data_IF_564369060621
#
_entry.id   IF_564369060621
#
_cell.length_a   1.000
_cell.length_b   1.000
_cell.length_c   1.000
_cell.angle_alpha   90.00
_cell.angle_beta   90.00
_cell.angle_gamma   90.00
#
_symmetry.space_group_name_H-M   'P 1'
#
loop_
_entity.id
_entity.type
_entity.pdbx_description
1 polymer ?
#
# COMPACT_ATOMS: atom_id res chain seq x y z
N UNK A 1 0.00 -1.16 1.49
CA UNK A 1 -0.38 -0.16 2.61
C UNK A 1 0.66 0.37 3.18
N UNK A 2 0.14 1.82 3.02
CA UNK A 2 0.95 3.00 3.60
C UNK A 2 1.18 3.27 5.26
N UNK A 3 1.75 2.20 6.08
CA UNK A 3 1.66 2.39 7.33
C UNK A 3 2.62 2.80 8.40
N UNK A 4 1.78 3.38 9.67
CA UNK A 4 3.42 5.10 10.03
C UNK A 4 4.17 5.06 9.53
N UNK A 5 4.31 6.54 8.97
CA UNK A 5 5.14 6.85 8.68
C UNK A 5 6.25 7.07 9.83
N UNK A 6 7.58 6.84 10.03
CA UNK A 6 8.93 7.60 10.92
C UNK A 6 8.55 9.00 10.09
N UNK A 7 7.94 9.82 10.76
CA UNK A 7 8.03 11.05 10.67
C UNK A 7 9.52 11.50 10.24
N UNK A 8 10.33 11.18 10.87
CA UNK A 8 12.11 11.12 10.52
C UNK A 8 12.32 11.06 9.56
N UNK A 9 11.56 10.12 8.52
CA UNK A 9 11.99 9.45 7.41
C UNK A 9 11.59 10.44 6.16
N UNK A 10 10.20 11.14 6.11
CA UNK A 10 9.78 11.47 4.77
C UNK A 10 10.25 12.93 4.87
N UNK A 11 10.19 13.09 3.71
CA UNK A 11 10.40 14.95 3.06
C UNK A 11 9.42 16.11 3.85
N UNK A 12 7.79 15.49 3.76
CA UNK A 12 6.59 16.47 4.49
C UNK A 12 7.15 16.57 5.74
N UNK A 13 6.39 17.64 6.47
CA UNK A 13 6.51 18.12 7.48
C UNK A 13 5.77 16.93 8.39
N UNK A 14 5.94 17.16 9.53
CA UNK A 14 5.28 15.82 10.33
C UNK A 14 4.19 16.13 11.00
N UNK A 15 3.24 17.43 11.15
CA UNK A 15 1.96 17.60 11.22
C UNK A 15 1.20 17.32 10.38
N UNK A 16 1.75 16.80 8.65
CA UNK A 16 0.65 16.08 7.45
C UNK A 16 1.01 14.73 8.10
N UNK A 17 2.20 14.45 8.28
CA UNK A 17 2.45 12.82 8.22
C UNK A 17 2.06 12.27 9.30
N UNK A 18 2.64 12.72 10.23
CA UNK A 18 1.88 11.93 11.95
C UNK A 18 0.41 11.12 12.09
N UNK A 19 0.51 10.20 12.26
CA UNK A 19 -0.52 9.13 12.26
C UNK A 19 -0.90 8.60 11.07
N UNK A 20 -0.82 9.01 10.00
CA UNK A 20 -0.83 8.41 8.58
C UNK A 20 -1.32 7.01 8.75
N UNK A 21 -1.81 6.25 8.73
CA UNK A 21 -2.39 4.97 8.43
C UNK A 21 -3.31 4.40 7.40
N UNK A 22 -2.99 4.26 6.14
CA UNK A 22 -3.79 3.96 5.04
C UNK A 22 -3.56 2.34 4.37
N UNK A 23 -3.81 2.13 3.89
CA UNK A 23 -4.38 0.61 3.42
C UNK A 23 -4.54 1.18 1.73
N UNK A 24 -4.30 0.67 0.90
CA UNK A 24 -4.87 0.90 -0.31
C UNK A 24 -5.08 -0.41 -0.87
N UNK A 25 -6.33 -0.53 -1.83
CA UNK A 25 -6.99 -1.35 -2.45
C UNK A 25 -6.83 -1.34 -3.88
N UNK A 26 -6.01 -1.72 -4.60
CA UNK A 26 -6.26 -1.69 -6.02
C UNK A 26 -6.59 -3.17 -7.10
N UNK A 27 -7.53 -2.36 -7.94
CA UNK A 27 -7.79 -3.57 -8.85
C UNK A 27 -6.87 -4.25 -9.81
N UNK A 28 -6.43 -5.29 -10.41
CA UNK A 28 -4.83 -5.24 -11.08
C UNK A 28 -5.16 -6.12 -12.05
N UNK A 29 -6.12 -6.52 -12.69
CA UNK A 29 -6.97 -7.84 -13.70
C UNK A 29 -7.54 -6.92 -15.08
N UNK A 30 -8.03 -5.89 -14.37
CA UNK A 30 -9.00 -4.85 -15.77
C UNK A 30 -8.43 -3.60 -16.26
N UNK A 31 -9.59 -3.16 -16.72
CA UNK A 31 -9.17 -2.01 -17.03
C UNK A 31 -8.59 -1.54 -17.71
N UNK A 32 -8.13 -0.41 -18.03
CA UNK A 32 -6.87 0.29 -19.41
C UNK A 32 -6.14 -0.48 -19.64
N UNK A 33 -5.09 -1.22 -18.48
CA UNK A 33 -3.90 -1.73 -18.84
C UNK A 33 -4.55 -3.21 -19.57
N UNK A 34 -5.91 -4.13 -19.47
CA UNK A 34 -5.71 -5.08 -20.19
C UNK A 34 -6.70 -4.82 -21.49
N UNK A 35 -7.15 -3.91 -21.57
CA UNK A 35 -7.82 -3.27 -22.32
C UNK A 35 -7.16 -3.35 -23.78
N UNK A 36 -7.98 -3.33 -25.12
CA UNK A 36 -7.60 -3.08 -26.94
C UNK A 36 -7.00 -1.79 -26.42
N UNK A 37 -5.52 -1.87 -27.31
CA UNK A 37 -5.01 -0.65 -27.90
C UNK A 37 -4.44 -0.61 -29.10
N UNK A 38 -5.13 0.53 -29.60
CA UNK A 38 -5.06 0.90 -31.40
C UNK A 38 -4.13 1.83 -31.77
N UNK A 39 -3.32 2.03 -32.45
CA UNK A 39 -3.01 3.33 -33.45
C UNK A 39 -2.85 3.04 -34.91
N UNK A 40 -4.08 4.44 -35.33
CA UNK A 40 -3.85 4.22 -36.98
C UNK A 40 -4.22 5.33 -37.18
N UNK A 41 -3.45 5.74 -38.11
CA UNK A 41 -4.15 7.16 -38.81
C UNK A 41 -3.99 8.48 -38.82
N UNK A 42 -3.15 8.53 -37.42
CA UNK A 42 -2.85 9.38 -36.29
C UNK A 42 -3.91 9.63 -34.88
N UNK A 43 -4.51 8.69 -35.29
CA UNK A 43 -5.90 8.51 -33.90
C UNK A 43 -5.21 6.95 -33.21
N UNK A 44 -5.01 7.23 -31.88
CA UNK A 44 -5.07 6.26 -31.03
C UNK A 44 -6.21 6.16 -29.91
N UNK A 45 -6.84 5.20 -29.57
CA UNK A 45 -7.99 4.42 -28.78
C UNK A 45 -6.78 3.51 -27.71
N UNK A 46 -7.46 3.82 -26.43
CA UNK A 46 -7.68 2.47 -25.21
C UNK A 46 -8.66 2.37 -24.87
N UNK A 47 -8.82 1.06 -24.65
CA UNK A 47 -10.34 0.52 -23.96
C UNK A 47 -10.24 0.30 -22.52
N UNK A 48 -11.09 0.72 -21.92
CA UNK A 48 -11.04 0.32 -20.60
C UNK A 48 -12.15 -0.06 -20.18
N UNK A 49 -12.05 -1.57 -19.67
CA UNK A 49 -13.30 -2.67 -19.39
C UNK A 49 -13.65 -2.96 -18.09
N UNK A 50 -14.24 -2.73 -17.38
CA UNK A 50 -14.60 -3.28 -15.92
C UNK A 50 -16.16 -3.91 -15.85
N UNK A 51 -15.96 -5.47 -15.65
CA UNK A 51 -17.52 -6.09 -14.91
C UNK A 51 -17.79 -5.55 -13.54
N UNK A 52 -19.15 -6.45 -13.35
CA UNK A 52 -19.49 -6.03 -11.50
C UNK A 52 -18.76 -7.05 -11.25
N UNK A 53 -18.35 -8.09 -11.49
CA UNK A 53 -17.88 -9.08 -10.35
C UNK A 53 -16.73 -8.98 -10.18
N UNK A 54 -15.56 -8.12 -10.85
CA UNK A 54 -14.30 -7.88 -10.93
C UNK A 54 -14.32 -6.43 -9.64
N UNK A 55 -15.14 -5.49 -10.27
CA UNK A 55 -15.55 -4.10 -9.03
C UNK A 55 -16.03 -4.92 -7.68
N UNK A 56 -16.31 -6.15 -7.10
CA UNK A 56 -17.26 -6.69 -6.23
C UNK A 56 -16.57 -7.08 -5.32
N UNK A 57 -15.52 -7.91 -5.91
CA UNK A 57 -14.49 -8.37 -5.82
C UNK A 57 -13.31 -8.31 -4.65
N UNK A 58 -12.78 -6.98 -5.48
CA UNK A 58 -12.01 -5.82 -5.19
C UNK A 58 -12.92 -5.28 -3.73
N UNK A 59 -14.09 -5.07 -4.07
CA UNK A 59 -14.63 -3.98 -2.82
C UNK A 59 -14.81 -4.97 -1.57
N UNK A 60 -15.38 -5.98 -1.76
CA UNK A 60 -15.34 -7.35 -0.82
C UNK A 60 -14.27 -7.13 0.27
N UNK A 61 -12.89 -7.32 -0.91
CA UNK A 61 -11.63 -7.24 0.12
C UNK A 61 -11.18 -6.28 0.86
N UNK A 62 -11.48 -5.15 0.30
CA UNK A 62 -11.45 -3.81 1.06
C UNK A 62 -12.66 -3.51 2.41
N UNK A 63 -13.40 -3.66 2.20
CA UNK A 63 -14.43 -3.97 3.32
C UNK A 63 -14.13 -4.67 4.74
N UNK A 64 -13.52 -6.17 3.77
CA UNK A 64 -12.69 -7.04 4.89
C UNK A 64 -11.92 -6.29 5.93
N UNK A 65 -10.76 -5.50 4.88
CA UNK A 65 -9.42 -4.99 5.57
C UNK A 65 -10.08 -3.40 6.54
N UNK A 66 -11.34 -3.14 6.54
CA UNK A 66 -11.19 -1.87 6.63
C UNK A 66 -12.44 -2.74 8.17
N UNK A 67 -12.72 -3.57 7.84
CA UNK A 67 -13.32 -4.50 9.82
C UNK A 67 -12.13 -4.80 10.78
N UNK A 68 -11.16 -5.37 10.30
CA UNK A 68 -9.94 -5.13 11.05
C UNK A 68 -9.29 -3.95 11.32
N UNK A 69 -9.64 -2.59 11.00
CA UNK A 69 -9.15 -1.05 10.89
C UNK A 69 -9.90 -0.65 11.66
N UNK A 70 -10.09 0.85 11.37
CA UNK A 70 -10.72 1.58 11.54
C UNK A 70 -12.96 1.93 10.71
N UNK A 71 -12.22 0.82 10.26
CA UNK A 71 -13.95 0.40 9.29
C UNK A 71 -14.55 1.53 8.35
N UNK A 72 -13.73 2.12 7.80
CA UNK A 72 -13.61 3.20 6.80
C UNK A 72 -13.27 2.70 5.39
N UNK A 73 -13.98 2.22 4.41
CA UNK A 73 -13.96 2.66 2.88
C UNK A 73 -14.19 3.87 2.04
N UNK A 74 -13.22 4.43 1.93
CA UNK A 74 -13.01 5.47 0.57
C UNK A 74 -12.78 4.59 -0.85
N UNK A 75 -13.88 4.82 -1.62
CA UNK A 75 -14.12 4.37 -3.15
C UNK A 75 -14.04 5.43 -4.00
N UNK A 76 -12.91 5.43 -4.63
CA UNK A 76 -12.02 6.32 -5.22
C UNK A 76 -12.26 6.38 -7.13
N UNK A 77 -12.87 6.87 -7.79
CA UNK A 77 -13.64 6.82 -8.91
C UNK A 77 -13.11 8.32 -9.46
N UNK A 78 -13.83 8.07 -11.03
CA UNK A 78 -14.03 9.45 -11.80
C UNK A 78 -15.46 9.38 -12.58
N UNK A 79 -16.11 9.01 -11.90
CA UNK A 79 -18.08 8.74 -12.00
C UNK A 79 -18.15 10.12 -12.87
N UNK A 80 -17.90 10.94 -12.92
CA UNK A 80 -18.19 12.71 -13.17
C UNK A 80 -18.05 12.28 -14.96
N UNK A 81 -17.18 11.55 -15.47
CA UNK A 81 -16.53 11.57 -16.75
C UNK A 81 -16.51 9.94 -17.47
N UNK A 82 -16.35 8.92 -16.67
CA UNK A 82 -15.96 7.56 -17.17
C UNK A 82 -17.67 7.09 -16.66
N UNK A 83 -17.82 6.24 -17.81
CA UNK A 83 -19.25 4.91 -17.47
C UNK A 83 -18.70 3.71 -16.89
N UNK A 84 -16.93 3.52 -17.09
CA UNK A 84 -16.49 2.49 -15.96
C UNK A 84 -16.67 2.79 -14.69
N UNK A 85 -16.11 3.92 -14.26
CA UNK A 85 -16.08 4.76 -12.75
C UNK A 85 -17.74 4.91 -12.46
N UNK A 86 -18.90 5.00 -13.52
CA UNK A 86 -20.10 5.06 -12.96
C UNK A 86 -20.39 3.57 -11.95
N UNK A 87 -20.21 2.69 -13.58
CA UNK A 87 -20.69 1.00 -12.56
C UNK A 87 -19.68 0.77 -11.51
N UNK A 88 -18.67 1.42 -11.60
CA UNK A 88 -17.70 1.42 -10.16
C UNK A 88 -18.44 1.87 -8.53
N UNK A 89 -18.38 3.01 -8.95
CA UNK A 89 -19.46 3.39 -7.73
C UNK A 89 -20.46 2.94 -7.53
N UNK A 90 -21.72 2.43 -8.28
CA UNK A 90 -22.84 1.70 -8.33
C UNK A 90 -22.60 0.06 -7.68
N UNK A 91 -21.92 -0.43 -8.12
CA UNK A 91 -21.38 -1.89 -7.40
C UNK A 91 -20.73 -1.34 -6.07
N UNK A 92 -19.81 -0.29 -6.16
CA UNK A 92 -19.63 0.21 -4.28
C UNK A 92 -20.28 0.65 -3.51
N UNK A 93 -21.64 1.14 -4.27
CA UNK A 93 -22.31 1.37 -3.03
C UNK A 93 -23.71 0.05 -2.73
N UNK A 94 -23.67 -0.51 -3.52
CA UNK A 94 -24.64 -1.82 -3.63
C UNK A 94 -23.79 -2.99 -2.48
N UNK A 95 -22.36 -3.44 -2.98
CA UNK A 95 -21.94 -4.16 -2.23
C UNK A 95 -21.70 -3.51 0.00
N UNK A 96 -21.37 -2.46 -0.37
CA UNK A 96 -21.87 -1.86 0.90
C UNK A 96 -22.66 -1.73 1.65
N UNK A 97 -24.36 -1.35 1.47
CA UNK A 97 -25.17 -1.81 1.74
C UNK A 97 -25.48 -3.10 2.04
N UNK A 98 -25.72 -4.02 1.43
CA UNK A 98 -26.14 -5.29 1.44
C UNK A 98 -25.06 -6.18 1.94
N UNK A 99 -24.22 -5.82 1.71
CA UNK A 99 -22.78 -7.34 2.25
C UNK A 99 -21.99 -6.99 3.56
N UNK A 100 -21.72 -5.09 3.77
CA UNK A 100 -20.98 -4.64 5.08
C UNK A 100 -21.95 -3.28 5.72
N UNK A 101 -23.00 -3.20 5.98
CA UNK A 101 -23.44 -2.38 6.50
C UNK A 101 -22.93 -1.68 7.66
N UNK A 102 -22.03 -2.27 8.43
CA UNK A 102 -21.16 -2.04 9.45
C UNK A 102 -19.60 -1.37 9.31
N UNK A 103 -19.57 -0.91 7.69
CA UNK A 103 -18.39 -0.31 7.29
C UNK A 103 -18.92 0.85 6.39
N UNK A 104 -17.93 1.99 7.05
CA UNK A 104 -18.44 3.13 6.95
C UNK A 104 -18.03 3.49 5.27
N UNK A 105 -18.49 3.26 3.82
CA UNK A 105 -18.31 3.57 2.63
C UNK A 105 -18.83 5.19 2.32
N UNK A 106 -16.99 5.58 1.74
CA UNK A 106 -17.90 7.10 0.82
C UNK A 106 -17.34 6.87 -0.59
N UNK A 107 -17.21 7.91 -0.91
CA UNK A 107 -16.87 8.05 -2.55
C UNK A 107 -16.35 9.35 -2.42
N UNK A 108 -15.16 9.30 -3.72
CA UNK A 108 -14.31 10.48 -4.20
C UNK A 108 -13.71 10.11 -5.35
N UNK A 109 -13.81 11.80 -5.81
CA UNK A 109 -13.32 11.68 -7.25
C UNK A 109 -11.57 11.71 -7.06
N UNK A 110 -10.84 11.25 -7.97
CA UNK A 110 -9.69 11.02 -8.05
C UNK A 110 -9.01 12.05 -7.95
N UNK A 111 -9.19 13.48 -8.74
CA UNK A 111 -8.80 14.60 -8.52
C UNK A 111 -8.71 15.07 -7.21
N UNK A 112 -9.84 15.27 -6.67
CA UNK A 112 -10.25 15.50 -5.18
C UNK A 112 -9.18 14.63 -4.26
N UNK A 113 -9.30 12.92 -4.69
CA UNK A 113 -8.36 12.24 -3.43
C UNK A 113 -7.24 12.68 -3.88
N UNK A 114 -6.28 13.00 -5.19
CA UNK A 114 -5.07 13.18 -4.80
C UNK A 114 -4.84 14.49 -4.12
N UNK A 115 -5.62 16.10 -4.12
CA UNK A 115 -5.00 16.93 -3.41
C UNK A 115 -5.24 16.40 -1.91
N UNK A 116 -6.26 16.00 -0.96
CA UNK A 116 -6.48 15.28 -0.25
C UNK A 116 -5.55 14.28 0.01
N UNK A 117 -4.96 13.59 -0.26
CA UNK A 117 -3.79 12.87 0.12
C UNK A 117 -2.60 13.83 0.80
N UNK A 118 -2.66 14.75 -0.07
CA UNK A 118 -1.33 16.07 0.34
C UNK A 118 -1.96 16.86 1.53
N UNK A 119 -3.03 16.92 1.24
CA UNK A 119 -4.05 18.31 2.75
C UNK A 119 -3.91 17.46 4.00
N UNK A 120 -4.63 15.99 4.02
CA UNK A 120 -5.70 15.19 5.17
C UNK A 120 -5.25 13.38 4.82
N UNK A 121 -4.12 13.55 4.92
CA UNK A 121 -3.88 11.90 4.31
C UNK A 121 -4.72 10.63 5.96
N UNK A 122 -4.68 11.21 6.99
CA UNK A 122 -5.22 10.77 8.13
C UNK A 122 -6.70 10.60 8.06
N UNK A 123 -7.35 11.49 6.99
CA UNK A 123 -9.09 10.92 7.00
C UNK A 123 -9.42 9.71 6.08
N UNK A 124 -8.26 9.14 5.59
CA UNK A 124 -8.38 7.76 4.71
C UNK A 124 -7.43 6.66 5.77
N UNK A 125 -8.32 5.48 5.46
CA UNK A 125 -7.99 4.87 6.32
C UNK A 125 -7.63 3.10 5.15
N UNK A 126 -9.39 3.06 4.80
CA UNK A 126 -9.02 2.08 3.25
C UNK A 126 -9.35 2.85 2.04
N UNK A 127 -8.12 2.68 1.07
CA UNK A 127 -8.78 3.50 -0.28
C UNK A 127 -8.96 2.10 -1.10
N UNK A 128 -9.81 1.96 -1.80
CA UNK A 128 -10.64 0.97 -3.30
C UNK A 128 -10.55 2.13 -4.50
N UNK A 129 -9.79 1.55 -5.31
CA UNK A 129 -9.98 2.02 -6.43
C UNK A 129 -9.24 0.96 -7.96
N UNK A 130 -9.88 1.52 -9.14
CA UNK A 130 -9.40 0.89 -10.23
C UNK A 130 -7.90 0.50 -10.26
N UNK A 131 -7.47 0.14 -11.54
CA UNK A 131 -5.79 -0.36 -11.89
C UNK A 131 -5.34 1.13 -12.22
N UNK A 132 -5.65 1.84 -13.11
CA UNK A 132 -4.78 3.32 -13.55
C UNK A 132 -4.73 3.88 -12.39
N UNK A 133 -5.80 4.32 -11.32
CA UNK A 133 -5.93 5.22 -10.59
C UNK A 133 -5.15 4.97 -9.24
N UNK A 134 -5.48 3.44 -9.20
CA UNK A 134 -4.40 3.39 -7.94
C UNK A 134 -3.14 2.88 -8.07
N UNK A 135 -2.64 2.67 -8.75
CA UNK A 135 -1.38 3.32 -9.75
C UNK A 135 -0.74 4.47 -9.26
N UNK A 136 -1.41 5.41 -9.86
CA UNK A 136 -1.29 6.80 -9.31
C UNK A 136 -1.02 7.39 -8.11
N UNK A 137 -2.59 6.76 -7.45
CA UNK A 137 -2.29 7.44 -6.48
C UNK A 137 -1.84 6.68 -5.10
N UNK A 138 -1.23 5.40 -5.44
CA UNK A 138 -0.22 4.76 -4.75
C UNK A 138 0.84 5.50 -4.53
N UNK A 139 1.70 5.98 -5.77
CA UNK A 139 2.85 6.30 -6.11
C UNK A 139 3.21 7.69 -5.53
N UNK A 140 1.65 8.54 -5.44
CA UNK A 140 1.92 9.63 -5.07
C UNK A 140 1.98 9.58 -3.62
N UNK A 141 1.10 8.41 -2.68
CA UNK A 141 1.22 8.02 -1.56
C UNK A 141 2.71 7.51 -0.52
N UNK A 142 3.46 6.89 -1.13
CA UNK A 142 4.81 6.75 -1.28
C UNK A 142 5.16 7.85 -0.50
N UNK A 143 5.32 9.59 -1.08
CA UNK A 143 5.84 10.30 -0.24
C UNK A 143 5.65 10.34 1.09
N UNK A 144 4.40 10.25 1.13
CA UNK A 144 3.66 9.98 2.88
C UNK A 144 4.80 9.34 3.53
N UNK A 145 5.55 7.81 3.38
CA UNK A 145 6.14 7.04 4.02
C UNK A 145 7.48 7.61 4.22
N UNK A 146 7.77 8.48 2.98
CA UNK A 146 9.39 8.64 2.41
C UNK A 146 9.97 8.46 1.61
N UNK A 147 9.77 7.03 1.28
CA UNK A 147 10.62 6.43 0.48
C UNK A 147 9.82 5.23 -0.13
N UNK A 148 9.95 5.24 -1.30
CA UNK A 148 8.95 3.66 -2.14
C UNK A 148 9.95 2.69 -1.49
N UNK A 149 11.07 2.42 -1.08
CA UNK A 149 11.44 1.49 -0.34
C UNK A 149 11.17 1.14 1.00
N UNK A 150 10.09 1.77 1.38
CA UNK A 150 9.77 0.81 2.33
C UNK A 150 7.94 0.66 2.73
N UNK A 151 7.89 0.49 1.24
CA UNK A 151 6.44 0.22 0.98
C UNK A 151 6.30 -1.22 0.38
N UNK A 152 5.64 -2.26 1.32
CA UNK A 152 5.32 -3.51 0.55
C UNK A 152 3.84 -3.82 -0.09
N UNK A 153 3.91 -5.35 -0.91
CA UNK A 153 2.76 -4.96 -1.62
C UNK A 153 2.30 -6.59 -1.62
N UNK A 154 0.47 -7.01 -1.53
CA UNK A 154 0.55 -8.32 -1.47
C UNK A 154 -0.46 -7.94 -2.70
N UNK A 155 -0.28 -9.39 -3.75
CA UNK A 155 -1.31 -9.74 -4.70
C UNK A 155 -2.16 -10.55 -4.45
N UNK A 156 -3.58 -10.29 -3.56
CA UNK A 156 -4.25 -11.38 -3.27
C UNK A 156 -5.14 -12.33 -4.59
N UNK A 157 -5.48 -13.27 -4.35
CA UNK A 157 -6.11 -14.10 -5.14
C UNK A 157 -7.34 -14.38 -4.45
N UNK A 158 -8.77 -14.67 -4.85
CA UNK A 158 -9.81 -15.20 -4.28
C UNK A 158 -9.03 -16.56 -3.58
N UNK A 159 -8.92 -17.41 -4.11
CA UNK A 159 -8.21 -19.03 -3.72
C UNK A 159 -7.10 -18.81 -4.06
N UNK A 160 -6.27 -19.63 -3.22
CA UNK A 160 -4.75 -19.90 -4.08
C UNK A 160 -3.74 -18.91 -3.15
N UNK A 161 -2.55 -19.31 -4.12
CA UNK A 161 -1.31 -18.25 -2.96
C UNK A 161 -1.63 -16.65 -3.82
N UNK A 162 -0.78 -16.05 -2.79
CA UNK A 162 -0.65 -14.55 -2.94
C UNK A 162 0.59 -14.45 -3.40
N UNK A 163 0.89 -13.43 -4.11
CA UNK A 163 2.42 -12.94 -4.91
C UNK A 163 2.76 -11.60 -3.66
N UNK A 164 3.60 -11.61 -3.14
CA UNK A 164 4.11 -10.67 -2.18
C UNK A 164 5.36 -10.17 -2.39
N UNK A 165 5.25 -8.55 -3.28
CA UNK A 165 6.80 -8.05 -3.43
C UNK A 165 6.47 -6.67 -2.39
N UNK A 166 7.87 -6.20 -2.80
CA UNK A 166 8.23 -4.03 -2.77
C UNK A 166 7.19 -4.22 -3.79
N UNK A 167 6.72 -2.63 -3.84
CA UNK A 167 6.14 -1.81 -4.75
C UNK A 167 6.95 -0.81 -5.69
N UNK A 168 8.10 -1.43 -4.85
CA UNK A 168 9.40 -0.28 -6.29
C UNK A 168 10.04 -1.56 -7.12
N UNK A 169 10.10 -0.76 -8.07
CA UNK A 169 11.01 -2.13 -9.38
C UNK A 169 12.05 -2.42 -9.12
N UNK A 170 13.01 -3.52 -10.09
CA UNK A 170 14.07 -3.77 -9.70
C UNK A 170 15.31 -3.44 -9.33
N UNK A 171 15.84 -1.80 -9.69
CA UNK A 171 16.23 -0.85 -9.91
C UNK A 171 18.05 -1.71 -10.19
N UNK A 172 17.88 -2.24 -11.67
CA UNK A 172 19.30 -2.60 -11.94
C UNK A 172 20.23 -1.92 -11.50
N UNK A 173 20.47 -0.88 -11.73
CA UNK A 173 21.45 -0.05 -11.69
C UNK A 173 22.22 -0.12 -9.73
N UNK A 174 21.27 -0.05 -9.60
CA UNK A 174 21.65 -0.44 -7.75
C UNK A 174 22.04 -2.06 -7.91
N UNK A 175 22.23 -2.99 -8.55
CA UNK A 175 22.38 -4.26 -8.09
C UNK A 175 23.70 -4.23 -7.75
N UNK A 176 23.92 -5.53 -6.80
CA UNK A 176 25.43 -5.34 -6.26
C UNK A 176 25.85 -4.15 -5.11
N UNK A 177 25.69 -3.22 -5.17
CA UNK A 177 26.09 -2.31 -4.68
C UNK A 177 26.04 -1.65 -2.83
N UNK A 178 24.88 -2.81 -2.15
CA UNK A 178 24.46 -2.87 -1.03
C UNK A 178 23.48 -1.72 -0.60
N UNK A 179 23.09 -0.57 -1.78
CA UNK A 179 22.58 0.49 -1.21
C UNK A 179 20.91 0.61 -1.08
N UNK A 180 20.33 -0.71 -2.12
CA UNK A 180 18.46 -0.66 -1.82
C UNK A 180 18.11 -0.66 -0.54
N UNK A 181 17.14 -0.69 0.00
CA UNK A 181 16.08 -0.55 1.20
C UNK A 181 15.80 -2.02 1.38
N UNK A 182 16.03 -2.31 2.01
CA UNK A 182 15.63 -4.00 2.12
C UNK A 182 14.06 -3.88 3.02
N UNK A 183 13.39 -2.71 3.71
CA UNK A 183 12.90 -2.62 4.13
C UNK A 183 11.17 -2.73 3.65
N UNK A 184 10.95 -2.60 2.10
CA UNK A 184 9.96 -3.24 1.31
C UNK A 184 9.78 -4.63 1.16
N UNK A 185 11.05 -5.26 1.05
CA UNK A 185 10.87 -6.81 1.04
C UNK A 185 10.40 -7.66 2.49
N UNK A 186 11.37 -7.24 3.33
CA UNK A 186 11.25 -7.60 4.67
C UNK A 186 9.51 -7.40 5.33
N UNK A 187 8.80 -6.17 5.07
CA UNK A 187 7.63 -6.04 5.22
C UNK A 187 6.62 -6.94 4.31
N UNK A 188 6.83 -6.97 3.09
CA UNK A 188 6.19 -8.19 2.14
C UNK A 188 6.56 -9.41 2.62
N UNK A 189 6.87 -10.27 3.44
CA UNK A 189 6.94 -11.23 4.02
C UNK A 189 6.40 -11.43 5.10
N UNK A 190 6.39 -10.19 5.91
CA UNK A 190 5.14 -10.14 7.12
C UNK A 190 3.93 -9.97 6.41
N UNK A 191 3.74 -9.51 5.06
CA UNK A 191 1.96 -9.70 4.58
C UNK A 191 2.07 -10.90 4.43
N UNK A 192 2.70 -12.04 3.50
CA UNK A 192 2.96 -13.64 3.30
C UNK A 192 2.77 -14.53 4.56
N UNK A 193 3.47 -13.81 5.91
CA UNK A 193 3.17 -14.61 7.24
C UNK A 193 1.56 -14.04 7.41
N UNK A 194 1.00 -13.15 7.53
CA UNK A 194 -0.40 -12.58 7.83
C UNK A 194 -1.41 -13.22 7.03
N UNK A 195 -1.18 -13.23 6.03
CA UNK A 195 -2.56 -13.24 4.79
C UNK A 195 -2.22 -14.62 4.52
N UNK A 196 -1.24 -15.47 3.85
CA UNK A 196 -0.88 -16.22 3.39
C UNK A 196 -1.23 -17.81 4.46
N UNK A 197 -0.14 -17.15 5.59
CA UNK A 197 0.13 -18.26 6.52
C UNK A 197 -0.90 -18.02 8.05
N UNK A 198 -1.35 -17.35 7.81
CA UNK A 198 -2.55 -16.57 9.06
C UNK A 198 -1.41 -16.43 10.12
N UNK A 199 -0.31 -16.22 10.29
CA UNK A 199 1.00 -16.27 11.55
C UNK A 199 0.70 -14.60 11.96
N UNK A 200 -0.28 -14.25 12.17
CA UNK A 200 -0.25 -12.55 12.61
C UNK A 200 0.68 -12.33 13.71
N UNK A 201 1.12 -13.10 14.50
CA UNK A 201 2.07 -12.42 15.53
C UNK A 201 3.28 -12.56 15.18
N UNK A 202 3.76 -13.42 14.47
CA UNK A 202 4.67 -13.05 13.28
C UNK A 202 5.35 -12.08 12.77
N UNK A 203 4.00 -12.03 11.89
CA UNK A 203 4.08 -10.85 11.29
C UNK A 203 4.12 -9.35 11.84
N UNK A 204 3.71 -9.21 12.87
CA UNK A 204 3.90 -8.00 13.92
C UNK A 204 4.74 -7.85 14.87
N UNK A 205 5.41 -8.73 14.57
CA UNK A 205 6.95 -8.59 15.65
C UNK A 205 7.99 -8.60 13.76
N UNK A 206 7.85 -8.92 12.96
CA UNK A 206 8.46 -8.00 11.71
C UNK A 206 8.44 -7.09 11.56
N UNK A 207 7.23 -6.49 11.75
CA UNK A 207 6.70 -4.90 11.37
C UNK A 207 7.33 -4.33 12.09
N UNK A 208 6.84 -4.68 13.41
CA UNK A 208 7.45 -3.56 14.55
C UNK A 208 9.16 -3.57 14.95
N UNK A 209 9.71 -4.69 14.77
CA UNK A 209 11.17 -4.91 14.07
C UNK A 209 11.78 -3.85 13.28
N UNK A 210 11.33 -3.92 12.00
CA UNK A 210 11.50 -2.95 11.05
C UNK A 210 10.92 -1.08 11.61
N UNK A 211 10.02 -1.22 12.21
CA UNK A 211 10.20 0.67 13.14
C UNK A 211 10.65 1.06 13.98
N UNK A 212 10.82 -0.16 14.74
CA UNK A 212 11.99 -0.09 15.90
C UNK A 212 13.28 0.18 15.37
N UNK A 213 13.71 -0.21 14.55
CA UNK A 213 15.04 0.15 13.58
C UNK A 213 14.92 1.49 13.07
N UNK A 214 13.75 1.70 12.39
CA UNK A 214 13.62 2.78 11.96
C UNK A 214 13.66 3.98 12.90
N UNK A 215 13.06 3.89 14.02
CA UNK A 215 13.22 4.78 15.29
C UNK A 215 14.48 5.09 15.67
N UNK A 216 14.70 4.09 15.84
CA UNK A 216 16.58 4.39 16.91
C UNK A 216 17.54 5.05 15.61
N UNK A 217 17.33 5.48 14.47
CA UNK A 217 17.93 6.57 13.35
C UNK A 217 18.59 5.34 12.36
N UNK A 218 18.64 4.30 12.40
CA UNK A 218 18.90 3.71 11.54
C UNK A 218 18.62 3.85 10.05
N UNK A 219 19.40 4.56 9.10
CA UNK A 219 18.79 4.70 7.48
C UNK A 219 19.55 4.02 6.51
N UNK A 220 18.84 3.63 5.32
CA UNK A 220 19.69 3.66 4.67
C UNK A 220 19.47 5.12 3.61
N UNK A 221 20.28 4.71 2.46
CA UNK A 221 20.88 6.26 1.46
C UNK A 221 19.59 7.23 0.67
N UNK A 222 18.32 6.03 0.53
CA UNK A 222 17.14 6.69 0.32
C UNK A 222 16.32 7.09 1.41
N UNK A 223 16.36 6.93 2.96
CA UNK A 223 16.07 8.24 3.96
C UNK A 223 16.75 8.84 4.63
N UNK A 224 18.18 8.84 4.27
CA UNK A 224 18.90 9.69 5.00
C UNK A 224 19.21 11.10 4.83
N UNK A 225 19.34 12.00 5.83
CA UNK A 225 19.48 13.21 5.24
C UNK A 225 20.53 13.52 4.89
N UNK A 226 21.50 15.13 4.74
CA UNK A 226 21.97 15.26 4.60
C UNK A 226 23.66 14.97 5.44
N UNK A 227 22.95 14.76 6.46
CA UNK A 227 24.26 14.54 7.75
C UNK A 227 23.98 13.35 8.28
N UNK A 228 23.34 12.04 7.78
CA UNK A 228 23.20 10.77 8.87
C UNK A 228 24.08 10.01 7.77
N UNK A 229 24.91 9.10 8.91
CA UNK A 229 25.34 7.88 8.70
C UNK A 229 24.68 6.77 7.80
N UNK A 230 24.59 6.48 6.45
CA UNK A 230 23.93 5.60 6.13
C UNK A 230 24.25 3.89 6.37
N UNK A 231 23.25 3.22 6.50
CA UNK A 231 23.56 1.58 6.42
C UNK A 231 23.62 0.88 4.88
N UNK A 232 24.17 -0.24 5.55
CA UNK A 232 24.19 -1.13 3.69
C UNK A 232 22.78 -1.40 3.76
N UNK A 233 22.41 -2.15 2.78
CA UNK A 233 21.12 -3.08 2.67
C UNK A 233 21.49 -4.62 3.64
N UNK A 234 22.46 -5.12 3.51
CA UNK A 234 23.22 -6.02 4.93
C UNK A 234 23.10 -5.59 6.36
N UNK A 235 23.60 -4.46 6.32
CA UNK A 235 23.20 -3.88 8.12
C UNK A 235 21.94 -3.88 8.31
N UNK A 236 21.32 -2.84 7.64
CA UNK A 236 19.87 -2.58 7.98
C UNK A 236 19.01 -4.00 8.37
N UNK A 237 19.21 -5.16 7.21
CA UNK A 237 18.58 -6.17 7.37
C UNK A 237 19.55 -7.24 8.76
N UNK A 238 20.31 -6.86 9.00
CA UNK A 238 21.12 -8.33 10.39
C UNK A 238 20.44 -6.69 11.38
N UNK A 239 20.59 -5.64 11.50
CA UNK A 239 19.63 -4.91 12.37
C UNK A 239 18.09 -5.73 13.24
N UNK A 240 17.32 -5.47 11.86
CA UNK A 240 16.43 -6.29 12.40
C UNK A 240 15.99 -7.53 12.71
N UNK A 241 16.84 -8.31 11.97
CA UNK A 241 16.83 -9.79 13.06
C UNK A 241 17.20 -9.63 14.17
N UNK A 242 18.22 -8.70 14.69
CA UNK A 242 18.35 -8.53 15.79
C UNK A 242 17.27 -8.07 16.77
N UNK A 243 16.74 -7.51 16.34
CA UNK A 243 15.23 -6.98 16.97
C UNK A 243 14.53 -7.70 17.23
N UNK A 244 14.10 -8.78 15.73
CA UNK A 244 13.11 -10.02 15.97
C UNK A 244 13.29 -10.96 17.45
N UNK A 245 14.69 -11.55 17.04
CA UNK A 245 15.43 -12.51 18.17
C UNK A 245 15.58 -11.75 19.50
N UNK A 246 15.85 -10.33 19.56
CA UNK A 246 15.91 -9.63 20.89
C UNK A 246 14.98 -10.19 21.82
N UNK A 247 13.00 -9.84 20.90
CA UNK A 247 12.19 -9.84 21.55
C UNK A 247 11.39 -11.39 21.87
N UNK A 248 11.93 -12.28 21.29
CA UNK A 248 12.11 -13.60 21.33
C UNK A 248 12.97 -14.39 23.00
N UNK A 249 14.00 -13.31 23.08
CA UNK A 249 14.17 -13.65 24.59
C UNK A 249 13.89 -12.98 25.87
N UNK A 250 12.76 -11.82 25.41
CA UNK A 250 12.35 -11.24 26.61
C UNK A 250 10.87 -11.87 27.19
N UNK A 251 10.11 -13.07 26.41
CA UNK A 251 8.69 -13.50 26.41
C UNK A 251 9.59 -15.20 27.46
N UNK A 252 10.33 -15.71 27.09
CA UNK A 252 10.69 -17.10 27.97
C UNK A 252 11.32 -17.34 29.58
N UNK A 253 10.42 -15.78 30.17
CA UNK A 253 10.46 -15.79 31.55
C UNK A 253 9.79 -15.24 32.41
N UNK A 254 8.45 -15.79 32.19
CA UNK A 254 7.65 -15.26 33.17
C UNK A 254 6.54 -16.29 33.41
#
# INVERSE_FOLDING_TARGET
TVRRSVASASPLKPEIIEGVDICFVRELTGGIYFGEKRREGGVATDVCTYTEDEVARVLRLACRLARERRGRVTSVDKANVLETSRLWRDVATRVAAEEFPDVRMEHALVDAAAMQLLQNPRAYDVVVTENMFGDILTDEASVLAGSIGLLPSASLAEEGPGLYEPIHGSAPDLAGRGLANPCGAILSAALLLRHSLGLAREAETVETSVYATLRRGLRTADLAGSNDTTASTADFAAAVANEICGDGQGRAIA
#
